data_IF_855829988797
#
_entry.id   IF_855829988797
#
_cell.length_a   1.000
_cell.length_b   1.000
_cell.length_c   1.000
_cell.angle_alpha   90.00
_cell.angle_beta   90.00
_cell.angle_gamma   90.00
#
_symmetry.space_group_name_H-M   'P 1'
#
loop_
_entity.id
_entity.type
_entity.pdbx_description
1 polymer ?
#
# COMPACT_ATOMS: atom_id res chain seq x y z
N UNK A 1 20.30 40.79 2.74
CA UNK A 1 20.63 39.69 1.63
C UNK A 1 20.37 38.54 1.99
N UNK A 2 19.27 37.93 2.30
CA UNK A 2 18.73 36.44 2.28
C UNK A 2 19.45 35.24 1.87
N UNK A 3 20.36 34.45 2.71
CA UNK A 3 21.00 33.56 1.77
C UNK A 3 19.75 33.04 1.54
N UNK A 4 19.30 32.14 0.24
CA UNK A 4 18.34 31.40 -0.13
C UNK A 4 18.39 29.75 0.78
N UNK A 5 17.77 29.21 1.20
CA UNK A 5 17.82 28.14 1.72
C UNK A 5 18.52 27.58 0.71
N UNK A 6 19.31 26.33 1.52
CA UNK A 6 20.11 25.22 1.00
C UNK A 6 19.70 24.32 0.16
N UNK A 7 19.98 24.15 -1.33
CA UNK A 7 19.25 23.06 -2.15
C UNK A 7 18.93 22.11 -1.14
N UNK A 8 17.87 21.04 -1.03
CA UNK A 8 17.93 20.10 0.11
C UNK A 8 19.02 19.30 -0.55
N UNK A 9 19.88 18.40 0.00
CA UNK A 9 20.87 17.12 -0.40
C UNK A 9 20.11 16.58 -1.28
N UNK A 10 20.99 16.46 -2.51
CA UNK A 10 19.72 15.71 -4.02
C UNK A 10 19.28 14.93 -3.71
N UNK A 11 18.56 14.34 -3.58
CA UNK A 11 17.43 12.96 -3.54
C UNK A 11 18.19 12.12 -4.57
N UNK A 12 18.48 11.03 -3.84
CA UNK A 12 19.72 9.51 -4.44
C UNK A 12 19.28 8.76 -3.79
N UNK A 13 19.42 7.57 -5.07
CA UNK A 13 19.27 6.24 -4.49
C UNK A 13 19.94 5.82 -3.48
N UNK A 14 19.26 4.88 -2.86
CA UNK A 14 20.39 3.83 -1.52
C UNK A 14 21.19 2.56 -2.33
N UNK A 15 22.12 2.83 -1.35
CA UNK A 15 22.42 1.40 -1.89
C UNK A 15 22.31 0.36 -1.13
N UNK A 16 23.21 -0.84 -1.88
CA UNK A 16 22.47 -2.01 -1.12
C UNK A 16 22.49 -2.50 0.34
N UNK A 17 23.99 -2.27 1.20
CA UNK A 17 24.19 -1.60 2.39
C UNK A 17 23.04 -1.05 2.84
N UNK A 18 22.40 0.18 2.96
CA UNK A 18 21.45 0.71 3.21
C UNK A 18 19.55 0.04 3.37
N UNK A 19 19.60 -0.29 1.76
CA UNK A 19 18.83 -1.11 1.61
C UNK A 19 18.28 -2.23 2.66
N UNK A 20 19.61 -2.90 2.78
CA UNK A 20 19.26 -4.13 3.65
C UNK A 20 19.48 -3.77 5.45
N UNK A 21 19.72 -2.86 5.69
CA UNK A 21 19.76 -2.22 7.16
C UNK A 21 18.32 -1.49 7.17
N UNK A 22 17.51 -1.11 6.26
CA UNK A 22 16.44 -0.62 5.90
C UNK A 22 15.31 -1.90 6.20
N UNK A 23 15.67 -2.82 5.77
CA UNK A 23 14.89 -4.24 5.30
C UNK A 23 14.81 -4.97 7.23
N UNK A 24 16.57 -4.98 7.24
CA UNK A 24 16.67 -5.61 8.91
C UNK A 24 15.76 -4.95 10.09
N UNK A 25 15.96 -3.50 9.78
CA UNK A 25 15.05 -2.74 10.90
C UNK A 25 13.19 -2.68 10.99
N UNK A 26 13.05 -2.62 9.53
CA UNK A 26 12.00 -2.94 9.71
C UNK A 26 11.34 -4.39 9.83
N UNK A 27 11.77 -5.60 9.55
CA UNK A 27 11.52 -6.68 10.22
C UNK A 27 11.45 -6.81 11.98
N UNK A 28 12.00 -5.88 12.43
CA UNK A 28 11.68 -6.03 14.27
C UNK A 28 9.96 -5.70 14.57
N UNK A 29 9.63 -6.01 15.26
CA UNK A 29 8.29 -4.96 15.97
C UNK A 29 8.83 -3.56 16.32
N UNK A 30 7.88 -2.83 15.87
CA UNK A 30 7.89 -1.61 15.77
C UNK A 30 6.74 -0.56 16.79
N UNK A 31 6.83 -0.02 17.28
CA UNK A 31 5.94 1.01 17.88
C UNK A 31 5.40 1.83 16.02
N UNK A 32 4.59 2.33 15.86
CA UNK A 32 3.90 3.79 14.84
C UNK A 32 5.08 4.54 14.63
N UNK A 33 5.91 5.34 16.38
CA UNK A 33 6.96 6.52 15.91
C UNK A 33 8.18 6.31 15.17
N UNK A 34 8.81 4.93 15.35
CA UNK A 34 9.44 4.07 14.85
C UNK A 34 9.47 4.07 13.25
N UNK A 35 8.69 3.07 13.40
CA UNK A 35 8.36 2.95 11.75
C UNK A 35 8.05 4.21 10.95
N UNK A 36 7.07 5.06 11.28
CA UNK A 36 7.22 6.57 11.07
C UNK A 36 8.48 7.13 10.50
N UNK A 37 9.63 7.22 11.20
CA UNK A 37 10.32 7.81 11.36
C UNK A 37 12.21 7.05 10.51
N UNK A 38 11.43 5.69 10.07
CA UNK A 38 12.57 4.93 9.15
C UNK A 38 11.88 5.59 7.92
N UNK A 39 10.21 5.56 7.76
CA UNK A 39 9.77 5.79 6.25
C UNK A 39 9.94 7.20 6.16
N UNK A 40 9.96 8.07 7.22
CA UNK A 40 10.45 9.35 6.75
C UNK A 40 11.66 9.67 5.96
N UNK A 41 12.76 8.96 7.02
CA UNK A 41 13.90 9.37 6.15
C UNK A 41 14.32 8.55 5.24
N UNK A 42 13.74 7.59 4.91
CA UNK A 42 14.05 6.91 3.36
C UNK A 42 13.16 7.99 2.61
N UNK A 43 12.16 8.09 2.86
CA UNK A 43 11.40 9.57 1.70
C UNK A 43 12.03 11.08 1.71
N UNK A 44 13.13 11.55 2.93
CA UNK A 44 14.07 12.02 2.86
C UNK A 44 14.92 11.98 1.82
N UNK A 45 15.34 10.77 2.07
CA UNK A 45 16.66 10.90 1.19
C UNK A 45 16.53 10.16 -0.22
N UNK A 46 15.38 9.56 -0.72
CA UNK A 46 15.09 8.92 -2.15
C UNK A 46 14.56 9.73 -2.85
N UNK A 47 13.27 10.83 -2.41
CA UNK A 47 12.10 11.13 -2.37
C UNK A 47 11.56 10.73 -3.43
N UNK A 48 11.35 11.25 -4.70
CA UNK A 48 10.48 10.39 -5.51
C UNK A 48 10.86 9.00 -6.65
N UNK A 49 12.70 8.48 -5.95
CA UNK A 49 13.31 7.23 -6.01
C UNK A 49 12.67 6.19 -5.47
N UNK A 50 12.04 6.38 -4.28
CA UNK A 50 11.55 5.68 -3.19
C UNK A 50 10.51 4.82 -3.54
N UNK A 51 9.95 4.97 -4.63
CA UNK A 51 8.90 4.33 -5.86
C UNK A 51 9.37 3.21 -6.75
N UNK A 52 9.90 3.71 -7.32
CA UNK A 52 10.47 3.10 -8.76
C UNK A 52 11.80 2.51 -8.32
N UNK A 53 12.97 2.92 -7.04
CA UNK A 53 13.93 1.67 -7.05
C UNK A 53 13.71 0.40 -6.56
N UNK A 54 14.06 -0.75 -7.36
CA UNK A 54 14.36 -2.04 -6.98
C UNK A 54 15.00 -2.28 -5.49
N UNK A 55 14.14 -2.59 -4.59
CA UNK A 55 14.62 -3.49 -3.19
C UNK A 55 13.53 -2.11 -2.18
N UNK A 56 12.93 -1.25 -2.98
CA UNK A 56 12.17 -0.50 -1.39
C UNK A 56 10.49 -1.26 -1.76
N UNK A 57 10.28 -2.08 -2.39
CA UNK A 57 9.07 -3.04 -1.85
C UNK A 57 8.77 -3.15 -0.72
N UNK A 58 9.84 -3.43 0.24
CA UNK A 58 9.61 -3.51 1.71
C UNK A 58 8.74 -1.83 2.24
N UNK A 59 9.42 -0.80 1.32
CA UNK A 59 8.82 0.55 2.05
C UNK A 59 7.54 0.98 2.05
N UNK A 60 6.81 0.46 0.66
CA UNK A 60 5.23 0.58 0.48
C UNK A 60 4.56 -0.59 1.00
N UNK A 61 4.87 -1.54 1.74
CA UNK A 61 5.00 -2.62 2.07
C UNK A 61 4.69 -2.11 3.88
N UNK A 62 5.91 -1.66 4.44
CA UNK A 62 5.62 -0.46 5.41
C UNK A 62 4.57 0.39 5.36
N UNK A 63 4.24 1.28 4.52
CA UNK A 63 3.34 2.36 4.28
C UNK A 63 1.76 1.73 4.81
N UNK A 64 1.79 0.58 3.94
CA UNK A 64 -0.16 -0.20 3.43
C UNK A 64 -0.18 -0.71 5.40
N UNK A 65 1.45 -1.38 5.70
CA UNK A 65 1.26 -2.11 6.94
C UNK A 65 0.38 -0.60 8.00
N UNK A 66 1.21 0.33 8.03
CA UNK A 66 0.96 1.37 9.43
C UNK A 66 -0.41 1.85 8.82
N UNK A 67 -1.04 2.35 7.51
CA UNK A 67 -2.37 2.38 7.31
C UNK A 67 -3.34 1.18 7.61
N UNK A 68 -3.30 0.27 7.45
CA UNK A 68 -3.58 -1.10 8.32
C UNK A 68 -3.62 -1.06 9.71
N UNK A 69 -2.49 -0.78 10.13
CA UNK A 69 -2.23 -0.86 11.78
C UNK A 69 -3.09 0.41 12.61
N UNK A 70 -2.88 1.65 12.07
CA UNK A 70 -3.80 3.05 12.37
C UNK A 70 -4.80 2.51 12.20
N UNK A 71 -5.87 2.24 11.00
CA UNK A 71 -7.10 1.78 11.25
C UNK A 71 -7.68 0.50 11.80
N UNK A 72 -6.72 -0.11 12.18
CA UNK A 72 -7.31 -1.06 13.11
C UNK A 72 -7.15 -1.76 14.66
N UNK A 73 -5.84 -0.35 15.24
CA UNK A 73 -5.77 -0.10 16.59
C UNK A 73 -4.61 -0.74 16.69
N UNK A 74 -3.93 -1.38 15.55
CA UNK A 74 -2.65 -2.45 16.34
C UNK A 74 -1.79 -1.73 17.26
N UNK A 75 -0.90 -2.30 17.89
CA UNK A 75 0.13 -1.67 18.95
C UNK A 75 1.54 -1.23 18.22
N UNK A 76 1.72 -2.46 17.39
CA UNK A 76 3.33 -2.61 16.83
C UNK A 76 2.88 -3.16 15.33
N UNK A 77 4.08 -2.91 14.79
CA UNK A 77 4.15 -3.18 13.43
C UNK A 77 5.11 -4.28 13.06
N UNK A 78 5.06 -5.54 12.10
CA UNK A 78 7.02 -5.91 11.66
C UNK A 78 6.47 -5.89 10.42
N UNK A 79 7.49 -5.75 9.25
CA UNK A 79 7.37 -6.57 8.27
C UNK A 79 7.90 -7.80 8.40
N UNK A 80 7.55 -8.64 7.09
CA UNK A 80 7.95 -10.27 7.26
C UNK A 80 8.57 -10.72 6.08
N UNK A 81 9.05 -11.89 5.71
CA UNK A 81 10.17 -11.94 4.52
C UNK A 81 10.07 -12.92 3.12
N UNK A 82 8.60 -13.54 3.75
CA UNK A 82 8.33 -14.82 2.44
C UNK A 82 6.78 -14.88 3.59
N UNK A 83 5.97 -15.27 2.98
CA UNK A 83 4.47 -15.11 3.54
C UNK A 83 4.09 -14.98 5.19
N UNK A 84 3.80 -13.96 6.20
CA UNK A 84 3.15 -12.89 5.58
C UNK A 84 4.21 -11.94 5.05
N UNK A 85 3.48 -10.66 4.41
CA UNK A 85 4.17 -9.61 3.91
C UNK A 85 4.49 -9.19 4.99
N UNK A 86 3.54 -9.06 6.31
CA UNK A 86 3.47 -8.21 7.36
C UNK A 86 2.30 -8.80 8.58
N UNK A 87 3.09 -8.29 10.13
CA UNK A 87 2.21 -8.75 10.98
C UNK A 87 1.84 -7.02 12.00
N UNK A 88 0.99 -7.43 12.02
CA UNK A 88 0.21 -6.66 13.15
C UNK A 88 0.21 -7.08 14.69
N UNK A 89 0.51 -6.63 16.03
CA UNK A 89 0.42 -7.13 17.00
C UNK A 89 -0.27 -6.28 17.94
N UNK A 90 -1.48 -6.80 18.52
CA UNK A 90 -3.11 -6.11 19.25
C UNK A 90 -2.84 -6.35 20.87
N UNK A 91 -1.87 -6.92 21.06
CA UNK A 91 -1.66 -6.83 22.57
C UNK A 91 -1.92 -8.41 23.07
N UNK A 92 -2.95 -8.81 22.69
CA UNK A 92 -3.12 -10.33 23.31
C UNK A 92 -3.26 -11.15 22.14
N UNK A 93 -2.78 -10.91 20.43
CA UNK A 93 -2.63 -11.84 19.72
C UNK A 93 -1.86 -10.68 18.52
N UNK A 94 -1.07 -11.88 17.71
CA UNK A 94 -1.15 -11.56 16.17
C UNK A 94 -1.39 -11.78 14.99
N UNK A 95 -1.80 -10.61 14.30
CA UNK A 95 -2.55 -11.13 12.90
C UNK A 95 -1.29 -11.20 11.79
N UNK A 96 -1.11 -12.18 10.85
CA UNK A 96 -0.08 -11.84 9.94
C UNK A 96 -1.01 -12.11 8.56
N UNK A 97 -0.45 -10.69 7.55
CA UNK A 97 -0.96 -10.18 6.52
C UNK A 97 -0.19 -10.77 5.31
N UNK A 98 -1.01 -10.78 4.21
CA UNK A 98 -0.21 -10.90 2.84
C UNK A 98 -0.97 -9.67 2.23
N UNK A 99 -0.43 -9.01 1.58
CA UNK A 99 -0.13 -8.06 0.61
C UNK A 99 -0.23 -7.90 -1.34
N UNK A 100 -1.38 -8.09 -1.65
CA UNK A 100 -1.06 -7.50 -3.33
C UNK A 100 -1.89 -6.39 -3.37
N UNK A 101 -0.97 -5.95 -4.63
CA UNK A 101 -1.24 -4.71 -5.36
C UNK A 101 -2.28 -4.76 -7.14
N UNK A 102 -3.32 -4.28 -6.52
CA UNK A 102 -4.32 -4.23 -7.54
C UNK A 102 -4.10 -2.94 -8.64
N UNK A 103 -3.49 -3.62 -9.81
CA UNK A 103 -3.22 -2.86 -10.61
C UNK A 103 -3.87 -2.52 -12.16
N UNK A 104 -4.55 -1.99 -13.03
CA UNK A 104 -5.26 -1.29 -14.40
C UNK A 104 -4.23 -2.84 -15.14
N UNK A 105 -5.04 -3.59 -16.01
CA UNK A 105 -4.43 -4.75 -16.93
C UNK A 105 -2.92 -4.05 -17.69
N UNK A 106 -1.69 -4.45 -18.21
CA UNK A 106 -0.71 -3.84 -18.39
C UNK A 106 0.55 -2.83 -17.83
N UNK A 107 -0.36 -2.30 -16.91
CA UNK A 107 0.21 -1.36 -15.96
C UNK A 107 1.11 -2.17 -14.51
N UNK A 108 2.13 -1.30 -14.53
CA UNK A 108 3.67 -1.71 -13.53
C UNK A 108 3.58 -0.93 -12.84
N UNK A 109 4.15 -0.76 -11.38
CA UNK A 109 4.25 0.34 -10.96
C UNK A 109 5.83 1.16 -10.77
N UNK A 110 6.62 0.57 -11.42
CA UNK A 110 8.58 0.31 -11.82
C UNK A 110 8.31 1.21 -13.12
N UNK A 111 7.70 0.89 -13.85
CA UNK A 111 7.75 1.71 -15.66
C UNK A 111 7.47 2.70 -15.08
N UNK A 112 5.51 2.99 -14.49
CA UNK A 112 5.19 3.97 -14.56
C UNK A 112 6.48 5.33 -13.80
N UNK A 113 7.27 4.63 -12.67
CA UNK A 113 7.36 5.76 -11.84
C UNK A 113 9.66 6.59 -12.53
N UNK A 114 9.81 4.97 -13.33
CA UNK A 114 11.03 5.42 -14.05
C UNK A 114 10.89 6.56 -15.06
N UNK A 115 9.65 6.39 -15.79
CA UNK A 115 8.97 7.85 -16.63
C UNK A 115 8.81 9.08 -16.31
N UNK A 116 8.34 8.45 -14.58
CA UNK A 116 7.88 9.98 -13.80
C UNK A 116 9.22 10.29 -13.26
N UNK A 117 10.29 9.78 -13.09
CA UNK A 117 11.37 10.15 -12.55
C UNK A 117 12.65 10.63 -13.17
N UNK A 118 12.42 10.22 -14.72
CA UNK A 118 12.92 11.22 -16.16
C UNK A 118 12.34 12.16 -16.55
N UNK A 119 10.83 12.43 -16.44
CA UNK A 119 10.03 13.48 -16.73
C UNK A 119 10.74 14.04 -15.20
N UNK A 120 10.61 14.23 -14.66
CA UNK A 120 10.56 15.25 -13.11
C UNK A 120 12.04 15.91 -13.59
N UNK A 121 13.10 14.95 -13.87
CA UNK A 121 14.65 15.10 -13.92
C UNK A 121 15.13 16.21 -14.91
N UNK A 122 14.05 16.00 -16.50
CA UNK A 122 14.26 16.61 -17.50
C UNK A 122 13.15 17.94 -17.50
N UNK A 123 12.80 18.49 -16.38
CA UNK A 123 11.86 19.41 -16.25
C UNK A 123 11.08 19.70 -17.17
N UNK A 124 10.61 18.88 -17.47
CA UNK A 124 9.18 18.66 -18.70
C UNK A 124 7.72 18.83 -18.18
N UNK A 125 7.97 18.83 -16.64
CA UNK A 125 6.39 18.72 -15.93
C UNK A 125 5.84 17.48 -16.31
N UNK A 126 5.26 16.75 -15.58
CA UNK A 126 4.68 15.62 -15.54
C UNK A 126 3.26 15.98 -16.14
N UNK A 127 3.28 15.30 -17.74
CA UNK A 127 1.93 15.12 -18.50
C UNK A 127 1.12 14.25 -17.47
N UNK A 128 0.28 14.81 -16.87
CA UNK A 128 -1.15 14.16 -16.57
C UNK A 128 -1.48 13.75 -17.77
N UNK A 129 -1.59 13.04 -18.19
CA UNK A 129 -2.18 11.84 -19.46
C UNK A 129 -3.74 11.79 -18.96
N UNK A 130 -4.70 11.96 -20.03
CA UNK A 130 -6.35 11.65 -19.57
C UNK A 130 -6.38 10.27 -19.07
N UNK A 131 -6.36 9.91 -17.59
CA UNK A 131 -6.83 8.59 -17.60
C UNK A 131 -8.11 8.82 -17.71
N UNK A 132 -8.80 7.55 -18.62
CA UNK A 132 -9.78 7.18 -18.84
C UNK A 132 -10.41 6.47 -17.61
N UNK A 133 -11.30 7.52 -16.43
CA UNK A 133 -12.00 6.78 -15.39
C UNK A 133 -13.04 5.73 -15.89
N UNK A 134 -13.68 5.94 -16.62
CA UNK A 134 -14.83 5.06 -16.82
C UNK A 134 -14.32 3.45 -17.20
N UNK A 135 -12.91 3.61 -17.90
CA UNK A 135 -12.63 2.44 -18.70
C UNK A 135 -11.81 2.02 -17.06
N UNK A 136 -11.55 2.66 -16.30
CA UNK A 136 -10.56 2.19 -14.65
C UNK A 136 -11.55 1.56 -14.27
N UNK A 137 -12.83 2.21 -14.39
CA UNK A 137 -13.62 1.33 -12.97
C UNK A 137 -14.59 0.29 -13.61
N UNK A 138 -14.73 0.49 -15.45
CA UNK A 138 -15.13 -0.76 -15.55
C UNK A 138 -13.97 -2.04 -15.28
N UNK A 139 -12.90 -2.13 -15.16
CA UNK A 139 -11.77 -3.15 -15.23
C UNK A 139 -11.57 -3.58 -13.77
N UNK A 140 -11.73 -2.60 -13.23
CA UNK A 140 -11.35 -2.38 -11.46
C UNK A 140 -12.12 -4.31 -10.87
N UNK A 141 -12.91 -4.41 -11.07
CA UNK A 141 -14.03 -5.80 -10.53
C UNK A 141 -12.69 -6.67 -11.53
N UNK A 142 -12.28 -7.14 -12.68
CA UNK A 142 -11.89 -7.86 -12.90
C UNK A 142 -10.49 -8.08 -12.42
N UNK A 143 -10.04 -7.00 -12.47
CA UNK A 143 -8.52 -6.96 -11.72
C UNK A 143 -8.25 -7.44 -10.92
N UNK A 144 -9.12 -7.15 -10.08
CA UNK A 144 -9.26 -7.74 -8.59
C UNK A 144 -9.85 -8.88 -8.54
N UNK A 145 -10.15 -9.59 -9.06
CA UNK A 145 -10.99 -10.75 -9.00
C UNK A 145 -9.70 -11.49 -9.67
N UNK A 146 -8.84 -11.02 -10.46
CA UNK A 146 -7.79 -12.27 -11.09
C UNK A 146 -6.68 -11.64 -9.70
N UNK A 147 -6.03 -10.94 -9.34
CA UNK A 147 -5.48 -10.68 -7.89
C UNK A 147 -5.84 -11.44 -6.80
N UNK A 148 -7.10 -11.75 -5.97
CA UNK A 148 -7.52 -12.62 -5.11
C UNK A 148 -7.19 -13.99 -5.91
N UNK A 149 -7.74 -14.15 -7.40
CA UNK A 149 -7.91 -15.64 -7.21
C UNK A 149 -6.09 -16.19 -7.61
N UNK A 150 -5.08 -15.18 -8.35
CA UNK A 150 -3.76 -15.65 -8.11
C UNK A 150 -3.68 -15.77 -6.78
N UNK A 151 -3.71 -14.86 -5.65
CA UNK A 151 -2.91 -15.40 -4.16
C UNK A 151 -4.21 -16.24 -3.48
N UNK A 152 -4.94 -16.73 -3.66
CA UNK A 152 -5.90 -17.71 -3.18
C UNK A 152 -5.20 -19.05 -3.70
N UNK A 153 -5.02 -18.99 -4.95
CA UNK A 153 -4.01 -20.32 -5.77
C UNK A 153 -2.76 -20.85 -5.08
N UNK A 154 -2.18 -19.95 -4.35
CA UNK A 154 -1.07 -20.87 -3.31
C UNK A 154 -0.92 -21.25 -2.57
N UNK A 155 -2.61 -21.30 -2.00
CA UNK A 155 -2.83 -22.15 -0.69
C UNK A 155 -2.14 -21.86 0.62
N UNK A 156 -2.02 -20.95 0.82
CA UNK A 156 -1.30 -20.44 2.24
C UNK A 156 -1.83 -21.03 3.21
N UNK A 157 -0.75 -21.52 4.43
CA UNK A 157 -0.44 -22.39 5.66
C UNK A 157 0.05 -22.29 6.57
N UNK A 158 -0.13 -21.00 7.92
CA UNK A 158 -1.51 -21.22 8.07
C UNK A 158 -2.26 -19.99 6.89
N UNK A 159 -3.34 -19.44 6.87
CA UNK A 159 -3.54 -18.67 6.13
C UNK A 159 -3.36 -17.21 6.57
N UNK A 160 -3.13 -16.09 5.83
CA UNK A 160 -3.28 -14.49 6.41
C UNK A 160 -4.43 -14.04 6.19
N UNK A 161 -4.72 -13.29 6.88
CA UNK A 161 -5.39 -12.05 6.38
C UNK A 161 -4.97 -11.20 4.81
N UNK A 162 -5.87 -11.16 3.82
CA UNK A 162 -5.09 -10.84 2.62
C UNK A 162 -6.06 -8.94 2.59
N UNK A 163 -4.67 -8.51 1.80
CA UNK A 163 -4.98 -6.88 1.36
C UNK A 163 -4.67 -6.82 0.20
N UNK A 164 -5.68 -6.38 -0.54
CA UNK A 164 -5.56 -6.12 -1.93
C UNK A 164 -5.74 -4.28 -2.04
N UNK A 165 -4.27 -3.50 -1.99
CA UNK A 165 -4.01 -2.02 -2.47
C UNK A 165 -4.48 -1.89 -3.84
N UNK A 166 -5.36 -0.91 -3.59
CA UNK A 166 -6.24 -0.80 -5.50
C UNK A 166 -5.13 0.65 -5.86
N UNK A 167 -4.69 0.32 -6.52
CA UNK A 167 -4.39 1.11 -7.64
C UNK A 167 -4.61 2.24 -9.00
N UNK A 168 -6.19 1.66 -9.16
CA UNK A 168 -6.71 2.35 -10.33
C UNK A 168 -6.80 3.94 -9.55
N UNK A 169 -7.04 4.51 -10.59
CA UNK A 169 -6.80 6.60 -10.54
C UNK A 169 -8.44 6.85 -10.26
N UNK A 170 -9.33 5.99 -9.34
CA UNK A 170 -10.55 6.14 -8.84
C UNK A 170 -10.06 6.76 -7.63
N UNK A 171 -10.03 8.49 -7.58
CA UNK A 171 -10.24 9.11 -6.32
C UNK A 171 -11.40 9.75 -6.52
N UNK A 172 -11.72 10.18 -5.08
CA UNK A 172 -12.92 9.88 -4.33
C UNK A 172 -14.07 9.68 -4.71
N UNK A 173 -14.75 9.72 -6.04
CA UNK A 173 -16.00 9.90 -6.55
C UNK A 173 -16.25 8.20 -6.13
N UNK A 174 -16.18 7.15 -5.84
CA UNK A 174 -16.52 5.89 -5.96
C UNK A 174 -18.18 5.63 -4.73
N UNK A 175 -18.93 5.41 -5.11
CA UNK A 175 -20.08 5.51 -4.72
C UNK A 175 -20.01 4.26 -3.42
N UNK A 176 -21.33 3.88 -2.92
CA UNK A 176 -21.35 2.99 -1.75
C UNK A 176 -21.78 1.99 -2.99
N UNK A 177 -22.06 1.94 -3.81
CA UNK A 177 -22.57 0.85 -4.91
C UNK A 177 -20.97 0.32 -5.66
N UNK A 178 -20.13 0.93 -5.71
CA UNK A 178 -18.70 0.64 -6.49
C UNK A 178 -18.56 -0.45 -4.93
N UNK A 179 -18.18 -0.15 -3.41
CA UNK A 179 -17.30 -0.63 -2.73
C UNK A 179 -18.29 -1.88 -2.55
N UNK A 180 -19.48 -1.84 -2.69
CA UNK A 180 -20.21 -3.11 -2.46
C UNK A 180 -20.31 -4.11 -3.51
N UNK A 181 -19.84 -3.91 -4.55
CA UNK A 181 -19.45 -4.54 -5.85
C UNK A 181 -18.10 -5.00 -5.05
N UNK A 182 -17.21 -4.57 -5.24
CA UNK A 182 -16.08 -5.29 -4.84
C UNK A 182 -15.96 -5.99 -3.66
N UNK A 183 -16.70 -5.66 -2.70
CA UNK A 183 -16.87 -6.41 -1.49
C UNK A 183 -17.21 -7.34 -1.42
N UNK A 184 -18.55 -7.46 -2.72
CA UNK A 184 -18.78 -8.72 -3.04
C UNK A 184 -17.78 -9.95 -3.64
N UNK A 185 -16.87 -9.34 -4.08
CA UNK A 185 -15.89 -9.85 -5.28
C UNK A 185 -15.02 -11.20 -3.91
N UNK A 186 -14.60 -10.08 -3.14
CA UNK A 186 -13.56 -10.14 -2.20
C UNK A 186 -13.88 -11.48 -1.19
N UNK A 187 -16.05 -11.34 -0.81
CA UNK A 187 -16.27 -12.11 0.02
C UNK A 187 -16.43 -13.66 -0.63
N UNK A 188 -16.27 -13.95 -1.98
CA UNK A 188 -16.01 -15.25 -2.76
C UNK A 188 -14.96 -15.38 -2.02
N UNK A 189 -13.86 -15.28 -1.96
CA UNK A 189 -12.41 -15.67 -1.47
C UNK A 189 -12.43 -15.70 -0.07
N UNK A 190 -13.33 -15.93 0.83
CA UNK A 190 -13.11 -16.43 2.38
C UNK A 190 -13.25 -17.40 2.73
N UNK A 191 -13.70 -18.15 1.66
CA UNK A 191 -13.28 -19.69 1.97
C UNK A 191 -11.41 -19.88 1.82
N UNK A 192 -11.04 -19.24 1.02
CA UNK A 192 -9.05 -18.89 1.06
C UNK A 192 -8.64 -18.43 2.18
N UNK A 193 -9.24 -17.08 2.33
CA UNK A 193 -8.26 -16.16 3.63
C UNK A 193 -9.78 -16.03 4.74
N UNK A 194 -8.85 -15.42 5.72
CA UNK A 194 -9.86 -15.20 7.02
C UNK A 194 -10.74 -14.05 6.78
N UNK A 195 -9.91 -12.73 6.16
CA UNK A 195 -10.12 -11.71 6.30
C UNK A 195 -10.07 -11.33 4.76
N UNK A 196 -10.54 -10.47 3.75
CA UNK A 196 -10.22 -9.67 2.38
C UNK A 196 -10.44 -8.22 3.06
N UNK A 197 -9.38 -7.90 3.10
CA UNK A 197 -9.24 -6.18 3.07
C UNK A 197 -8.89 -5.32 1.69
N UNK A 198 -9.54 -4.43 1.56
CA UNK A 198 -9.68 -3.96 0.61
C UNK A 198 -9.51 -2.51 0.74
N UNK A 199 -7.70 -2.00 0.44
CA UNK A 199 -7.55 -0.61 0.89
C UNK A 199 -7.29 0.00 -0.69
N UNK A 200 -8.12 1.39 -0.71
CA UNK A 200 -8.30 2.48 -1.48
C UNK A 200 -7.29 4.22 -0.62
N UNK A 201 -6.20 3.83 -1.19
CA UNK A 201 -5.55 5.39 -0.94
C UNK A 201 -5.54 5.56 0.93
N UNK A 202 -6.89 5.88 1.04
CA UNK A 202 -6.91 6.04 3.17
C UNK A 202 -7.96 5.09 3.07
N UNK A 203 -8.68 4.90 2.91
CA UNK A 203 -10.01 4.29 2.66
C UNK A 203 -9.56 2.77 3.24
N UNK A 204 -10.20 1.83 4.33
CA UNK A 204 -9.80 0.45 4.19
C UNK A 204 -11.57 -0.30 4.41
N UNK A 205 -11.73 -1.26 3.26
CA UNK A 205 -12.99 -1.75 3.81
C UNK A 205 -12.38 -3.21 4.40
N UNK A 206 -13.20 -3.87 5.34
CA UNK A 206 -13.24 -5.48 5.51
C UNK A 206 -14.47 -5.97 5.59
N UNK A 207 -13.92 -7.21 4.15
CA UNK A 207 -14.49 -8.21 4.56
C UNK A 207 -14.19 -9.78 5.28
N UNK A 208 -15.02 -9.94 5.72
CA UNK A 208 -15.25 -11.03 7.01
C UNK A 208 -16.71 -11.81 7.02
N UNK A 209 -16.17 -13.19 7.60
CA UNK A 209 -17.27 -13.96 7.44
C UNK A 209 -18.66 -13.77 8.30
N UNK A 210 -18.30 -12.46 9.39
CA UNK A 210 -19.91 -12.55 10.29
C UNK A 210 -20.20 -10.82 10.05
N UNK A 211 -20.82 -11.07 9.70
CA UNK A 211 -21.88 -10.00 8.54
C UNK A 211 -21.53 -8.68 9.39
N UNK A 212 -20.98 -7.81 9.29
CA UNK A 212 -20.71 -6.32 9.09
C UNK A 212 -19.36 -5.56 7.74
N UNK A 213 -20.04 -5.65 6.44
CA UNK A 213 -18.73 -4.62 5.70
C UNK A 213 -18.76 -3.62 6.64
N UNK A 214 -17.47 -3.30 7.32
CA UNK A 214 -17.18 -2.32 8.35
C UNK A 214 -16.10 -1.22 6.96
N UNK A 215 -17.03 0.06 6.86
CA UNK A 215 -16.29 0.90 6.07
C UNK A 215 -15.55 2.04 7.12
N UNK A 216 -14.12 1.89 7.38
CA UNK A 216 -13.38 2.76 7.91
C UNK A 216 -12.81 4.02 7.09
N UNK A 217 -13.40 5.42 7.44
CA UNK A 217 -13.23 5.83 6.73
C UNK A 217 -11.85 7.15 7.78
N UNK A 218 -11.33 8.14 6.98
CA UNK A 218 -10.48 8.64 7.74
C UNK A 218 -11.34 9.74 8.35
N UNK A 219 -11.70 10.09 9.57
CA UNK A 219 -12.01 11.10 10.01
C UNK A 219 -11.22 12.37 9.82
N UNK A 220 -11.78 12.97 9.27
CA UNK A 220 -10.83 14.64 8.59
C UNK A 220 -10.48 15.13 10.30
N UNK A 221 -9.37 15.00 11.17
CA UNK A 221 -8.61 16.39 11.90
C UNK A 221 -8.17 17.15 11.02
N UNK A 222 -9.29 17.88 10.29
CA UNK A 222 -8.99 19.11 10.32
C UNK A 222 -9.31 19.79 11.80
N UNK A 223 -8.54 19.88 12.83
CA UNK A 223 -9.05 21.05 14.11
C UNK A 223 -7.52 21.62 14.12
N UNK A 224 -7.96 23.10 13.40
CA UNK A 224 -7.15 24.36 13.57
C UNK A 224 -5.80 24.60 13.10
#
# INVERSE_FOLDING_TARGET
>A
MIKPPGRPDRMRRLSKAELADIDARLRQWQSFDEIDAVLKAVRETTGFYAVGQGGLKIWREAFVAVSCALQTHARRIRLGGDPPDFELDYGDHVRAFELVDVFPVGRRLGREYDTFADLWNNSQGIPLEHVDMEAELEALPADLEAQLQAKAAKGYSPSPILVADIHHAIFPQSDIGDLSRLAGIARRYLTHFPEVWLRMSRNLVRVSPFGETRIHGAHDAGGD
#
